data_IF_409051292650
#
_entry.id   IF_409051292650
#
_cell.length_a   1.000
_cell.length_b   1.000
_cell.length_c   1.000
_cell.angle_alpha   90.00
_cell.angle_beta   90.00
_cell.angle_gamma   90.00
#
_symmetry.space_group_name_H-M   'P 1'
#
loop_
_entity.id
_entity.type
_entity.pdbx_description
1 polymer ?
#
# COMPACT_ATOMS: atom_id res chain seq x y z
N UNK A 1 49.79 61.68 -66.02
CA UNK A 1 50.01 62.33 -67.60
C UNK A 1 51.60 62.79 -67.54
N UNK A 2 52.12 62.51 -68.71
CA UNK A 2 53.39 63.02 -68.79
C UNK A 2 53.48 64.85 -69.10
N UNK A 3 54.62 65.70 -68.47
CA UNK A 3 54.96 67.07 -68.80
C UNK A 3 56.24 66.76 -69.86
N UNK A 4 55.72 68.17 -70.53
CA UNK A 4 56.49 68.22 -72.11
C UNK A 4 58.13 68.17 -72.13
N UNK A 5 58.27 68.18 -70.18
CA UNK A 5 59.96 67.93 -70.34
C UNK A 5 60.34 66.30 -70.24
N UNK A 6 59.51 65.38 -70.35
CA UNK A 6 60.16 64.11 -70.28
C UNK A 6 60.42 63.34 -69.10
N UNK A 7 60.05 64.37 -67.91
CA UNK A 7 59.62 63.77 -66.62
C UNK A 7 58.51 63.32 -66.62
N UNK A 8 57.71 62.37 -65.53
CA UNK A 8 56.54 61.81 -65.16
C UNK A 8 55.73 62.88 -64.07
N UNK A 9 55.03 63.12 -63.70
CA UNK A 9 54.17 63.82 -62.92
C UNK A 9 54.63 62.68 -61.47
N UNK A 10 55.16 63.14 -60.54
CA UNK A 10 55.51 62.30 -59.93
C UNK A 10 54.76 62.45 -58.60
N UNK A 11 53.43 62.46 -57.85
CA UNK A 11 52.84 63.52 -57.08
C UNK A 11 53.07 63.09 -55.92
N UNK A 12 53.45 62.32 -55.05
CA UNK A 12 53.94 61.43 -53.88
C UNK A 12 55.40 61.62 -53.97
N UNK A 13 56.29 61.62 -54.91
CA UNK A 13 57.56 61.87 -54.57
C UNK A 13 58.42 60.46 -53.95
N UNK A 14 57.76 59.53 -54.52
CA UNK A 14 58.25 58.01 -53.89
C UNK A 14 59.23 57.29 -55.37
N UNK A 15 59.78 58.18 -56.38
CA UNK A 15 60.58 58.15 -57.36
C UNK A 15 59.43 57.18 -59.27
N UNK A 16 58.25 56.93 -58.61
CA UNK A 16 57.29 56.24 -59.62
C UNK A 16 56.48 56.92 -60.38
N UNK A 17 56.01 56.98 -61.19
CA UNK A 17 55.14 57.98 -62.33
C UNK A 17 54.06 58.09 -61.80
N UNK A 18 53.04 58.85 -61.97
CA UNK A 18 51.49 58.65 -61.45
C UNK A 18 51.17 57.88 -62.58
N UNK A 19 51.42 57.40 -63.82
CA UNK A 19 50.98 56.87 -65.17
C UNK A 19 51.06 55.59 -64.76
N UNK A 20 52.06 54.89 -64.25
CA UNK A 20 52.66 53.46 -63.86
C UNK A 20 52.85 53.17 -62.32
N UNK A 21 51.90 54.05 -61.67
CA UNK A 21 51.48 53.74 -60.04
C UNK A 21 50.29 52.93 -60.80
N UNK A 22 50.40 51.56 -59.87
CA UNK A 22 49.16 50.72 -59.75
C UNK A 22 48.65 50.78 -58.55
N UNK A 23 47.81 51.36 -57.75
CA UNK A 23 47.17 51.70 -56.63
C UNK A 23 46.10 50.02 -56.29
N UNK A 24 47.04 49.36 -55.21
CA UNK A 24 46.78 48.70 -54.29
C UNK A 24 47.42 47.93 -52.88
N UNK A 25 47.11 46.67 -52.62
CA UNK A 25 48.13 46.28 -51.15
C UNK A 25 49.57 46.25 -51.71
N UNK A 26 50.67 46.73 -51.19
CA UNK A 26 51.64 47.06 -51.21
C UNK A 26 52.45 45.45 -50.37
N UNK A 27 51.29 45.06 -49.30
CA UNK A 27 51.82 44.44 -47.99
C UNK A 27 52.23 42.80 -48.31
N UNK A 28 52.62 42.17 -48.58
CA UNK A 28 53.32 40.82 -48.89
C UNK A 28 52.34 39.80 -48.25
N UNK A 29 51.88 40.50 -46.71
CA UNK A 29 51.62 39.80 -45.48
C UNK A 29 49.64 39.90 -45.52
N UNK A 30 49.24 40.77 -46.60
CA UNK A 30 48.10 40.52 -46.51
C UNK A 30 47.07 39.88 -47.40
N UNK A 31 46.30 39.14 -46.99
CA UNK A 31 45.25 38.96 -48.03
C UNK A 31 44.84 39.23 -49.23
N UNK A 32 44.59 40.22 -49.67
CA UNK A 32 44.59 41.45 -50.37
C UNK A 32 45.96 41.91 -51.34
N UNK A 33 47.08 41.47 -51.17
CA UNK A 33 48.09 41.67 -51.58
C UNK A 33 48.28 41.44 -52.80
N UNK A 34 48.64 42.70 -53.78
CA UNK A 34 48.38 43.08 -55.54
C UNK A 34 50.30 42.78 -55.47
N UNK A 35 50.30 41.74 -56.43
CA UNK A 35 51.86 41.86 -56.72
C UNK A 35 51.90 42.90 -57.71
N UNK A 36 51.26 43.45 -58.63
CA UNK A 36 51.73 44.88 -59.69
C UNK A 36 51.50 46.07 -59.02
N UNK A 37 50.92 46.18 -57.44
CA UNK A 37 50.64 47.27 -57.20
C UNK A 37 52.09 47.61 -56.54
N UNK A 38 52.40 49.07 -56.59
CA UNK A 38 53.75 49.55 -56.37
C UNK A 38 53.10 50.79 -55.43
N UNK A 39 51.66 51.64 -55.63
CA UNK A 39 51.41 52.88 -54.09
C UNK A 39 50.20 51.71 -53.26
N UNK A 40 50.44 52.13 -52.38
CA UNK A 40 50.00 51.70 -50.74
C UNK A 40 48.68 52.63 -50.93
N UNK A 41 47.46 51.96 -51.27
CA UNK A 41 46.08 52.58 -51.34
C UNK A 41 45.17 52.66 -49.64
N UNK A 42 45.78 51.84 -48.75
CA UNK A 42 45.51 51.88 -47.33
C UNK A 42 44.47 50.69 -47.37
N UNK A 43 44.13 49.83 -48.63
CA UNK A 43 43.35 48.71 -48.36
C UNK A 43 43.53 47.32 -48.08
N UNK A 44 44.93 47.37 -47.36
CA UNK A 44 45.07 45.79 -47.31
C UNK A 44 44.34 45.75 -45.70
N UNK A 45 44.27 44.00 -46.41
CA UNK A 45 43.53 43.35 -45.30
C UNK A 45 44.29 42.54 -44.73
N UNK A 46 44.77 43.10 -43.39
CA UNK A 46 45.88 41.67 -42.84
C UNK A 46 45.09 40.45 -42.37
N UNK A 47 45.81 39.54 -42.07
CA UNK A 47 45.30 38.56 -41.36
C UNK A 47 44.78 38.13 -40.05
N UNK A 48 43.56 38.13 -39.89
CA UNK A 48 43.04 37.91 -37.98
C UNK A 48 42.62 36.77 -37.42
N UNK A 49 43.86 35.61 -37.52
CA UNK A 49 43.32 34.11 -37.20
C UNK A 49 42.19 34.13 -35.87
N UNK A 50 41.37 33.31 -36.35
CA UNK A 50 40.39 33.16 -35.45
C UNK A 50 39.55 32.14 -35.55
N UNK A 51 38.12 32.10 -35.18
CA UNK A 51 37.01 30.97 -35.85
C UNK A 51 35.94 31.89 -36.69
N UNK A 52 35.85 31.25 -37.91
CA UNK A 52 35.08 31.72 -38.82
C UNK A 52 33.99 31.83 -38.80
N UNK A 53 33.26 30.34 -38.09
CA UNK A 53 32.37 29.73 -38.51
C UNK A 53 31.24 30.43 -37.36
N UNK A 54 30.37 30.80 -38.28
CA UNK A 54 28.93 31.19 -36.95
C UNK A 54 28.23 30.27 -36.28
N UNK A 55 28.24 29.02 -36.49
CA UNK A 55 27.61 27.77 -35.78
C UNK A 55 29.01 27.42 -34.94
N UNK A 56 29.90 27.87 -34.19
CA UNK A 56 30.88 27.70 -33.62
C UNK A 56 30.96 28.50 -32.56
N UNK A 57 31.01 27.54 -31.15
CA UNK A 57 30.64 27.90 -29.81
C UNK A 57 31.73 29.82 -29.71
N UNK A 58 32.73 29.68 -29.81
CA UNK A 58 33.71 30.56 -29.95
C UNK A 58 34.10 31.22 -31.36
N UNK A 59 32.81 31.48 -32.43
CA UNK A 59 32.98 31.88 -33.04
C UNK A 59 33.14 33.95 -32.82
N UNK A 60 34.35 34.15 -33.71
CA UNK A 60 35.08 34.87 -33.43
C UNK A 60 34.75 36.01 -35.22
N UNK A 61 33.69 37.28 -34.80
CA UNK A 61 33.15 37.89 -35.78
C UNK A 61 34.33 38.71 -36.29
N UNK A 62 35.23 39.30 -35.85
CA UNK A 62 36.58 39.71 -36.26
C UNK A 62 37.33 38.72 -37.25
N UNK A 63 37.63 37.59 -36.80
CA UNK A 63 37.99 36.69 -37.48
C UNK A 63 38.33 36.66 -39.11
N UNK A 64 38.83 36.62 -39.86
CA UNK A 64 39.09 36.51 -41.25
C UNK A 64 39.72 35.39 -42.35
N UNK A 65 40.53 34.64 -41.00
CA UNK A 65 41.51 33.69 -41.71
C UNK A 65 40.95 32.27 -40.23
N UNK A 66 40.55 30.88 -40.99
CA UNK A 66 40.26 30.27 -39.87
C UNK A 66 41.53 29.72 -39.59
N UNK A 67 41.78 29.82 -37.93
CA UNK A 67 43.25 29.02 -37.60
C UNK A 67 42.71 27.50 -37.11
N UNK A 68 41.89 27.18 -37.12
CA UNK A 68 41.00 25.53 -36.74
C UNK A 68 40.63 25.48 -35.52
N UNK A 69 40.46 26.12 -34.52
CA UNK A 69 40.35 26.88 -33.14
C UNK A 69 38.66 26.14 -32.95
N UNK A 70 37.80 26.49 -34.32
CA UNK A 70 36.64 26.41 -33.88
C UNK A 70 35.61 25.05 -33.27
N UNK A 71 35.17 25.85 -32.03
CA UNK A 71 34.83 24.19 -31.23
C UNK A 71 32.66 24.57 -31.58
N UNK A 72 32.68 23.30 -31.45
CA UNK A 72 31.49 22.70 -31.98
C UNK A 72 30.65 22.18 -30.62
N UNK A 73 31.20 22.30 -29.41
CA UNK A 73 30.77 21.32 -28.50
C UNK A 73 30.79 21.78 -27.00
N UNK A 74 31.50 22.73 -26.46
CA UNK A 74 31.64 23.71 -25.38
C UNK A 74 30.28 24.91 -25.20
N UNK A 75 29.90 24.75 -26.26
CA UNK A 75 28.23 25.78 -25.62
C UNK A 75 27.02 24.83 -26.33
N UNK A 76 27.02 23.07 -25.94
CA UNK A 76 26.45 22.08 -26.24
C UNK A 76 26.05 21.81 -24.46
N UNK A 77 25.00 21.95 -24.34
CA UNK A 77 24.12 21.51 -22.98
C UNK A 77 22.62 21.25 -22.64
N UNK A 78 21.88 20.54 -21.84
CA UNK A 78 20.81 20.63 -21.86
C UNK A 78 19.80 21.70 -22.02
N UNK A 79 18.92 21.96 -22.44
CA UNK A 79 17.67 22.92 -22.66
C UNK A 79 16.77 22.59 -21.91
N UNK A 80 16.26 21.56 -21.50
CA UNK A 80 15.33 21.27 -20.58
C UNK A 80 15.63 21.60 -19.06
N UNK A 81 14.81 22.26 -18.66
CA UNK A 81 14.30 22.59 -17.40
C UNK A 81 14.48 21.41 -16.12
N UNK A 82 13.74 20.43 -16.52
CA UNK A 82 13.97 19.10 -15.67
C UNK A 82 14.76 18.06 -15.73
N UNK A 83 15.98 18.08 -16.51
CA UNK A 83 17.46 17.70 -16.23
C UNK A 83 17.87 18.29 -15.49
N UNK A 84 18.91 17.37 -15.07
CA UNK A 84 19.69 17.64 -13.91
C UNK A 84 21.05 18.07 -14.16
N UNK A 85 21.19 17.84 -15.52
CA UNK A 85 22.32 18.85 -16.26
C UNK A 85 21.98 19.81 -16.99
N UNK A 86 20.75 20.89 -16.85
CA UNK A 86 20.17 21.63 -17.44
C UNK A 86 20.92 23.09 -17.25
N UNK A 87 21.37 23.39 -18.30
CA UNK A 87 21.75 24.29 -19.05
C UNK A 87 20.95 26.16 -19.42
N UNK A 88 21.02 26.84 -18.89
CA UNK A 88 20.57 27.94 -19.73
C UNK A 88 21.13 28.40 -20.35
N UNK A 89 22.13 28.25 -20.59
CA UNK A 89 23.61 29.20 -21.36
C UNK A 89 23.57 28.37 -22.65
N UNK A 90 23.20 27.11 -22.83
CA UNK A 90 23.55 26.42 -23.99
C UNK A 90 23.11 26.82 -24.91
N UNK A 91 23.44 27.16 -26.16
CA UNK A 91 23.28 27.57 -27.44
C UNK A 91 22.79 26.52 -28.27
N UNK A 92 23.30 24.97 -28.41
CA UNK A 92 22.52 24.29 -28.47
C UNK A 92 22.56 22.99 -27.69
N UNK A 93 22.11 21.96 -28.20
CA UNK A 93 20.77 20.96 -27.49
C UNK A 93 21.81 20.16 -27.38
N UNK A 94 22.45 20.08 -26.34
CA UNK A 94 23.11 18.72 -26.04
C UNK A 94 22.49 17.34 -25.26
N UNK A 95 22.89 16.83 -24.57
CA UNK A 95 22.72 15.13 -23.91
C UNK A 95 22.63 15.94 -22.43
N UNK A 96 20.89 15.30 -22.21
CA UNK A 96 19.87 15.72 -20.99
C UNK A 96 20.05 14.23 -19.94
N UNK A 97 20.46 14.71 -19.01
CA UNK A 97 21.15 13.44 -17.50
C UNK A 97 19.53 14.36 -16.95
N UNK A 98 18.59 12.89 -16.79
CA UNK A 98 17.20 12.88 -15.48
C UNK A 98 17.70 12.54 -14.42
N UNK A 99 16.97 12.61 -13.38
CA UNK A 99 16.46 11.86 -11.75
C UNK A 99 16.30 10.21 -12.60
N UNK A 100 16.97 9.63 -11.75
CA UNK A 100 15.91 8.18 -11.93
C UNK A 100 14.54 8.29 -10.86
N UNK A 101 13.37 7.80 -11.49
CA UNK A 101 12.10 8.06 -10.66
C UNK A 101 12.03 7.69 -9.08
N UNK A 102 11.55 8.64 -8.28
CA UNK A 102 11.28 8.30 -6.43
C UNK A 102 12.84 9.04 -6.09
N UNK A 103 13.75 9.95 -6.99
CA UNK A 103 15.11 10.10 -6.59
C UNK A 103 14.77 11.57 -7.27
N UNK A 104 16.12 12.40 -6.55
CA UNK A 104 16.46 13.57 -6.85
C UNK A 104 17.61 13.96 -7.87
N UNK A 105 18.29 14.92 -8.15
CA UNK A 105 19.18 15.00 -9.36
C UNK A 105 20.60 14.61 -8.25
N UNK A 106 20.48 15.15 -7.04
CA UNK A 106 21.74 14.63 -6.74
C UNK A 106 21.77 13.07 -5.95
N UNK A 107 20.95 12.40 -6.50
CA UNK A 107 20.55 11.10 -6.39
C UNK A 107 19.90 11.00 -4.68
N UNK A 108 19.15 11.53 -3.95
CA UNK A 108 18.77 11.60 -2.24
C UNK A 108 16.97 11.49 -2.93
N UNK A 109 16.91 10.63 -2.18
CA UNK A 109 15.80 9.82 -2.60
C UNK A 109 14.60 10.64 -1.73
N UNK A 110 13.33 10.54 -2.39
CA UNK A 110 12.11 11.34 -1.89
C UNK A 110 11.59 10.21 -1.20
N UNK A 111 11.92 10.19 0.36
CA UNK A 111 10.89 9.98 1.49
C UNK A 111 10.05 10.80 2.13
N UNK A 112 9.05 10.76 1.72
CA UNK A 112 7.94 11.83 2.82
C UNK A 112 7.23 11.57 4.36
N UNK A 113 7.76 10.23 4.69
CA UNK A 113 7.54 10.13 5.72
C UNK A 113 8.43 10.24 6.96
N UNK A 114 9.98 9.97 5.73
CA UNK A 114 11.17 10.16 7.04
C UNK A 114 11.65 8.86 8.01
N UNK A 115 11.25 7.98 7.34
CA UNK A 115 11.64 6.44 8.12
C UNK A 115 13.48 6.28 7.86
N UNK A 116 13.67 6.72 6.26
CA UNK A 116 14.59 6.45 6.14
C UNK A 116 14.76 4.90 5.14
N UNK A 117 13.50 4.86 4.20
CA UNK A 117 12.74 4.26 3.27
C UNK A 117 12.33 4.71 2.23
N UNK A 118 13.02 4.83 0.96
CA UNK A 118 13.03 5.57 -0.11
C UNK A 118 10.95 5.62 -0.82
N UNK A 119 10.15 6.18 -0.86
CA UNK A 119 8.76 6.01 -1.20
C UNK A 119 8.28 5.06 -2.43
N UNK A 120 9.52 4.92 -3.34
CA UNK A 120 9.54 4.17 -4.45
C UNK A 120 10.40 2.62 -4.27
N UNK A 121 11.00 2.38 -2.48
CA UNK A 121 11.18 1.16 -2.35
C UNK A 121 10.37 0.71 -1.01
N UNK A 122 9.75 1.49 -1.03
CA UNK A 122 8.52 1.23 0.17
C UNK A 122 7.43 -0.41 -0.54
N UNK A 123 7.45 -1.09 0.57
CA UNK A 123 6.57 -2.56 0.54
C UNK A 123 5.32 -2.16 1.27
N UNK A 124 4.11 -2.26 0.79
CA UNK A 124 3.14 -2.22 1.58
C UNK A 124 2.98 -3.72 2.05
N UNK A 125 2.52 -4.22 2.94
CA UNK A 125 1.90 -5.04 3.91
C UNK A 125 2.01 -4.80 5.58
N UNK A 126 1.54 -5.97 5.89
CA UNK A 126 1.68 -6.20 7.45
C UNK A 126 3.04 -6.04 7.94
N UNK A 127 3.48 -4.88 8.91
CA UNK A 127 4.43 -4.49 9.64
C UNK A 127 4.29 -4.66 10.78
N UNK A 128 3.33 -5.28 11.67
CA UNK A 128 2.75 -5.71 13.43
C UNK A 128 3.52 -7.47 12.88
N UNK A 129 4.75 -7.76 13.78
CA UNK A 129 5.10 -8.49 13.95
C UNK A 129 4.37 -10.07 14.53
N UNK A 130 3.07 -9.33 15.14
CA UNK A 130 2.27 -10.22 15.88
C UNK A 130 1.11 -10.83 15.18
N UNK A 131 1.43 -10.26 13.75
CA UNK A 131 -0.42 -10.41 13.32
C UNK A 131 0.31 -11.66 11.90
N UNK A 132 -0.52 -12.61 11.44
CA UNK A 132 -0.32 -13.99 11.24
C UNK A 132 0.35 -14.13 9.52
N UNK A 133 -0.22 -12.93 8.77
CA UNK A 133 0.25 -12.21 7.51
C UNK A 133 1.36 -11.42 7.86
N UNK A 134 2.02 -10.76 8.86
CA UNK A 134 3.49 -10.12 8.89
C UNK A 134 4.20 -10.46 7.83
N UNK A 135 4.69 -9.38 7.22
CA UNK A 135 5.29 -9.16 5.84
C UNK A 135 6.49 -8.47 6.83
N UNK A 136 7.90 -9.59 6.89
CA UNK A 136 9.29 -8.59 7.11
C UNK A 136 10.11 -7.71 5.93
N UNK A 137 9.24 -8.05 4.92
CA UNK A 137 9.92 -6.89 3.94
C UNK A 137 9.45 -5.83 3.50
N UNK A 138 7.95 -5.64 4.65
CA UNK A 138 7.00 -4.67 4.56
C UNK A 138 7.70 -3.34 5.55
N UNK A 139 8.01 -2.68 4.31
CA UNK A 139 7.99 -0.63 5.27
C UNK A 139 7.03 0.00 5.76
N UNK A 140 5.88 -0.23 5.28
CA UNK A 140 4.65 0.41 5.11
C UNK A 140 3.16 -0.22 6.04
N UNK A 141 2.37 -0.35 6.69
CA UNK A 141 1.05 -1.18 6.82
C UNK A 141 0.34 -0.35 5.80
N UNK A 142 -0.54 -1.51 5.35
CA UNK A 142 -1.02 -1.40 4.67
C UNK A 142 -2.97 -1.76 5.03
N UNK A 143 -2.46 -2.10 6.19
CA UNK A 143 -3.87 -2.05 7.14
C UNK A 143 -4.43 -3.85 6.58
N UNK A 144 -3.61 -4.71 6.04
CA UNK A 144 -4.12 -5.95 5.91
C UNK A 144 -3.60 -6.86 6.63
N UNK A 145 -3.37 -6.25 8.10
CA UNK A 145 -2.80 -7.31 9.37
C UNK A 145 -4.03 -8.23 9.98
N UNK A 146 -3.93 -9.17 10.01
CA UNK A 146 -4.93 -10.31 10.06
C UNK A 146 -4.35 -11.13 11.49
N UNK A 147 -5.17 -10.38 12.70
CA UNK A 147 -4.89 -10.60 13.96
C UNK A 147 -4.76 -12.19 14.40
N UNK A 148 -4.54 -13.14 15.33
CA UNK A 148 -5.07 -14.03 15.87
C UNK A 148 -6.08 -13.75 17.22
N UNK A 149 -7.16 -14.31 16.87
CA UNK A 149 -8.66 -14.13 17.65
C UNK A 149 -8.57 -14.39 18.72
N UNK A 150 -9.26 -14.45 20.04
CA UNK A 150 -9.28 -15.03 21.33
C UNK A 150 -8.55 -16.67 21.23
N UNK A 151 -9.59 -17.18 20.19
CA UNK A 151 -9.30 -19.04 19.76
C UNK A 151 -7.80 -19.33 19.29
N UNK A 152 -6.69 -18.19 19.06
CA UNK A 152 -6.13 -18.82 18.60
C UNK A 152 -5.59 -18.38 16.68
N UNK A 153 -7.15 -18.33 16.24
CA UNK A 153 -7.44 -18.45 14.94
C UNK A 153 -7.03 -16.92 13.88
N UNK A 154 -5.61 -17.17 13.14
CA UNK A 154 -6.07 -15.69 12.18
C UNK A 154 -7.12 -15.34 11.74
N UNK A 155 -7.69 -14.24 11.82
CA UNK A 155 -8.59 -13.39 11.09
C UNK A 155 -9.69 -14.26 11.32
N UNK A 156 -9.82 -15.12 12.77
CA UNK A 156 -11.04 -15.47 13.82
C UNK A 156 -12.02 -14.40 14.19
N UNK A 157 -13.16 -14.78 14.07
CA UNK A 157 -14.24 -14.16 15.12
C UNK A 157 -14.67 -14.52 16.46
N UNK A 158 -14.13 -15.12 17.21
CA UNK A 158 -13.78 -15.77 18.22
C UNK A 158 -14.77 -16.83 18.46
N UNK A 159 -15.33 -17.76 17.62
CA UNK A 159 -16.41 -18.84 17.80
C UNK A 159 -15.65 -19.70 17.43
N UNK A 160 -14.61 -20.29 16.74
CA UNK A 160 -14.29 -21.31 16.46
C UNK A 160 -13.78 -22.53 17.93
N UNK A 161 -13.73 -22.33 19.10
CA UNK A 161 -13.76 -22.46 20.34
C UNK A 161 -14.63 -22.29 21.18
N UNK A 162 -15.38 -21.86 20.71
CA UNK A 162 -16.61 -21.13 22.07
C UNK A 162 -17.97 -22.33 21.66
N UNK A 163 -18.48 -22.70 23.07
CA UNK A 163 -19.09 -23.58 22.72
C UNK A 163 -19.53 -23.58 24.68
N UNK A 164 -20.77 -24.83 24.44
CA UNK A 164 -21.63 -24.43 26.05
C UNK A 164 -20.28 -25.18 26.91
N UNK A 165 -19.80 -24.44 28.13
CA UNK A 165 -19.04 -25.16 29.24
C UNK A 165 -19.62 -25.75 30.18
N UNK A 166 -20.42 -25.60 30.26
CA UNK A 166 -21.72 -26.09 31.61
C UNK A 166 -21.61 -28.03 30.93
N UNK A 167 -21.32 -28.83 31.85
CA UNK A 167 -21.56 -30.76 31.94
C UNK A 167 -23.18 -30.70 31.69
N UNK A 168 -23.86 -29.97 32.64
CA UNK A 168 -25.42 -29.80 33.13
C UNK A 168 -25.81 -29.48 31.89
N UNK A 169 -25.50 -28.97 30.37
CA UNK A 169 -26.53 -28.50 29.56
C UNK A 169 -26.55 -29.46 28.63
N UNK A 170 -27.46 -29.22 27.47
CA UNK A 170 -27.64 -30.45 26.28
C UNK A 170 -26.71 -30.08 25.48
N UNK A 171 -26.28 -29.16 24.77
CA UNK A 171 -24.96 -28.66 23.97
C UNK A 171 -23.91 -29.21 24.98
N UNK A 172 -23.60 -29.40 25.77
CA UNK A 172 -22.20 -29.45 26.38
C UNK A 172 -20.86 -29.43 25.46
N UNK A 173 -20.32 -28.76 24.82
CA UNK A 173 -18.96 -28.95 24.50
C UNK A 173 -17.61 -29.39 25.03
N UNK A 174 -17.60 -30.37 24.81
CA UNK A 174 -16.01 -30.60 25.73
C UNK A 174 -14.65 -29.96 25.27
N UNK A 175 -14.85 -29.78 23.77
CA UNK A 175 -13.89 -29.24 23.26
C UNK A 175 -13.82 -27.63 23.03
N UNK A 176 -14.76 -26.83 23.72
CA UNK A 176 -15.02 -25.29 23.79
C UNK A 176 -13.74 -25.19 24.99
N UNK A 177 -13.50 -23.67 24.97
CA UNK A 177 -11.87 -23.23 25.74
C UNK A 177 -12.77 -21.88 26.24
N UNK A 178 -13.57 -21.55 25.30
CA UNK A 178 -14.63 -20.20 25.73
C UNK A 178 -16.12 -20.27 26.04
N UNK A 179 -17.12 -20.14 26.74
CA UNK A 179 -18.05 -20.23 26.83
C UNK A 179 -18.90 -18.76 25.51
N UNK A 180 -19.89 -19.58 24.94
CA UNK A 180 -20.34 -19.27 24.03
C UNK A 180 -21.94 -18.44 24.66
N UNK A 181 -22.14 -18.95 25.79
CA UNK A 181 -23.33 -18.30 26.71
C UNK A 181 -24.49 -18.78 25.97
N UNK A 182 -24.54 -19.71 24.83
CA UNK A 182 -25.91 -20.40 24.13
C UNK A 182 -26.36 -21.68 25.10
N UNK A 183 -25.83 -21.55 25.87
CA UNK A 183 -25.65 -23.30 27.12
C UNK A 183 -27.54 -23.21 26.43
N UNK A 184 -27.37 -24.67 26.34
CA UNK A 184 -29.19 -24.93 26.21
C UNK A 184 -29.37 -26.19 27.43
N UNK A 185 -30.40 -25.99 28.29
CA UNK A 185 -30.19 -26.70 29.65
C UNK A 185 -32.09 -27.18 29.69
N UNK A 186 -31.82 -28.30 29.80
CA UNK A 186 -33.20 -29.15 29.57
C UNK A 186 -34.38 -28.63 30.80
N UNK A 187 -35.63 -28.42 30.46
CA UNK A 187 -36.55 -28.17 30.77
C UNK A 187 -36.49 -28.80 32.18
N UNK A 188 -37.36 -27.86 33.52
CA UNK A 188 -37.20 -28.67 34.81
C UNK A 188 -38.31 -30.05 34.97
N UNK A 189 -37.45 -30.89 35.14
CA UNK A 189 -37.65 -32.62 34.95
C UNK A 189 -37.52 -32.93 33.79
N UNK A 190 -37.34 -32.85 32.76
CA UNK A 190 -36.74 -33.62 31.57
C UNK A 190 -35.40 -33.29 31.41
N UNK A 191 -34.76 -34.56 30.69
CA UNK A 191 -33.63 -34.91 29.89
C UNK A 191 -33.05 -34.01 28.60
N UNK A 192 -32.26 -34.36 28.08
CA UNK A 192 -31.77 -33.67 27.10
C UNK A 192 -32.30 -33.86 25.81
N UNK A 193 -33.01 -35.34 25.88
CA UNK A 193 -33.47 -36.00 24.60
C UNK A 193 -35.20 -35.55 25.28
N UNK A 194 -35.24 -35.27 26.28
CA UNK A 194 -37.14 -34.21 26.35
C UNK A 194 -37.56 -35.86 27.05
N UNK A 195 -37.08 -36.66 27.18
CA UNK A 195 -37.42 -37.69 28.55
C UNK A 195 -37.88 -36.76 29.58
N UNK A 196 -39.05 -37.40 29.89
CA UNK A 196 -39.06 -37.10 32.23
C UNK A 196 -38.39 -37.94 33.00
N UNK A 197 -37.14 -37.12 33.17
CA UNK A 197 -36.39 -37.87 34.29
C UNK A 197 -37.42 -37.88 35.86
N UNK A 198 -37.68 -39.14 35.99
CA UNK A 198 -38.56 -39.28 37.22
C UNK A 198 -37.98 -39.42 38.61
N UNK A 199 -36.86 -39.62 38.68
CA UNK A 199 -36.50 -39.66 39.96
C UNK A 199 -36.30 -38.83 41.23
N UNK A 200 -37.02 -37.78 40.90
CA UNK A 200 -37.38 -36.47 42.24
C UNK A 200 -38.36 -36.17 42.27
N UNK A 201 -39.43 -36.39 41.58
CA UNK A 201 -40.73 -35.65 41.88
C UNK A 201 -41.60 -35.53 42.34
N UNK A 202 -41.88 -37.13 42.73
CA UNK A 202 -42.67 -37.69 43.64
C UNK A 202 -42.29 -37.90 45.16
N UNK A 203 -42.95 -37.76 45.99
CA UNK A 203 -41.94 -38.28 47.19
C UNK A 203 -42.30 -40.14 47.64
N UNK A 204 -41.34 -40.84 48.30
CA UNK A 204 -42.10 -42.12 48.74
C UNK A 204 -42.98 -42.32 48.81
N UNK A 205 -43.82 -43.28 47.58
CA UNK A 205 -45.03 -44.01 47.43
C UNK A 205 -45.76 -43.24 46.88
N UNK A 206 -45.23 -42.20 45.83
CA UNK A 206 -46.06 -41.60 44.74
C UNK A 206 -45.10 -42.20 43.33
N UNK A 207 -45.92 -42.37 42.12
CA UNK A 207 -45.13 -42.15 40.76
C UNK A 207 -45.82 -41.04 40.35
N UNK A 208 -45.40 -40.39 38.93
CA UNK A 208 -45.82 -39.40 38.40
C UNK A 208 -46.86 -39.99 36.95
N UNK A 209 -48.31 -39.84 37.32
CA UNK A 209 -49.35 -39.52 36.18
C UNK A 209 -48.86 -38.93 34.85
N UNK A 210 -48.41 -39.23 34.10
CA UNK A 210 -48.39 -38.25 32.84
C UNK A 210 -49.49 -37.75 31.89
N UNK A 211 -50.23 -38.74 32.32
CA UNK A 211 -52.03 -38.49 31.98
C UNK A 211 -52.99 -37.14 32.85
N UNK A 212 -52.51 -37.17 34.05
CA UNK A 212 -53.14 -36.20 35.10
C UNK A 212 -52.08 -35.10 35.54
N UNK A 213 -50.74 -35.14 35.08
CA UNK A 213 -49.53 -33.86 35.22
C UNK A 213 -49.54 -34.02 36.62
N UNK A 214 -49.39 -35.03 37.18
CA UNK A 214 -49.34 -35.12 38.67
C UNK A 214 -49.03 -36.27 39.81
N UNK A 215 -48.10 -36.12 40.66
CA UNK A 215 -48.01 -37.24 41.47
C UNK A 215 -49.43 -37.70 42.08
N UNK A 216 -49.23 -39.09 41.96
CA UNK A 216 -50.33 -40.08 42.43
C UNK A 216 -49.94 -41.25 43.20
N UNK A 217 -50.53 -41.61 44.35
CA UNK A 217 -49.74 -42.86 45.14
C UNK A 217 -49.87 -43.89 44.18
N UNK A 218 -49.00 -44.62 44.49
CA UNK A 218 -48.01 -45.66 43.83
C UNK A 218 -48.95 -46.72 44.63
N UNK A 219 -50.22 -47.70 44.19
CA UNK A 219 -50.76 -48.68 44.56
C UNK A 219 -51.71 -48.32 46.04
N UNK A 220 -52.15 -47.69 46.18
CA UNK A 220 -53.02 -48.22 47.16
C UNK A 220 -54.28 -49.12 46.70
N UNK A 221 -54.16 -50.34 47.03
CA UNK A 221 -55.05 -51.15 47.12
C UNK A 221 -54.88 -51.28 48.54
N UNK A 222 -56.47 -51.27 49.68
CA UNK A 222 -56.87 -51.36 50.21
C UNK A 222 -56.74 -50.73 51.87
N UNK A 223 -57.01 -49.59 52.16
CA UNK A 223 -57.64 -49.53 53.25
C UNK A 223 -58.59 -48.54 53.35
N UNK A 224 -60.05 -49.34 52.88
CA UNK A 224 -61.28 -47.98 53.47
C UNK A 224 -61.80 -49.17 54.57
N UNK A 225 -61.34 -47.81 55.95
CA UNK A 225 -61.88 -48.50 57.05
C UNK A 225 -62.73 -49.45 57.73
N UNK A 226 -63.69 -49.10 56.55
CA UNK A 226 -65.03 -49.54 56.56
C UNK A 226 -65.57 -50.50 55.83
N UNK A 227 -64.98 -50.60 54.49
CA UNK A 227 -65.43 -52.00 53.92
C UNK A 227 -65.03 -53.40 54.74
N UNK A 228 -65.99 -53.47 55.35
CA UNK A 228 -66.31 -55.11 56.04
C UNK A 228 -66.56 -56.39 55.72
N UNK A 229 -66.85 -56.02 54.18
CA UNK A 229 -67.10 -57.43 53.29
C UNK A 229 -65.80 -57.71 52.02
N UNK A 230 -64.87 -56.43 52.09
CA UNK A 230 -64.05 -56.62 51.50
C UNK A 230 -63.83 -56.13 50.11
N UNK A 231 -65.18 -55.79 49.32
CA UNK A 231 -65.59 -55.48 47.87
C UNK A 231 -64.68 -54.28 46.50
N UNK A 232 -64.31 -53.44 48.28
CA UNK A 232 -63.39 -52.03 47.60
C UNK A 232 -64.39 -51.15 47.87
N UNK A 233 -65.76 -51.23 48.42
CA UNK A 233 -66.54 -49.73 48.10
C UNK A 233 -66.94 -49.84 49.82
N UNK A 234 -67.38 -48.16 50.20
CA UNK A 234 -68.20 -48.44 51.48
C UNK A 234 -69.78 -48.16 51.23
N UNK A 235 -70.34 -49.33 51.31
CA UNK A 235 -71.94 -49.20 50.87
C UNK A 235 -72.85 -49.90 51.82
N UNK A 236 -73.96 -50.11 51.33
CA UNK A 236 -75.03 -50.04 52.72
C UNK A 236 -74.81 -51.91 52.78
N UNK A 237 -74.29 -52.58 52.13
CA UNK A 237 -73.84 -54.58 52.62
C UNK A 237 -72.83 -53.96 53.79
N UNK A 238 -71.93 -53.21 53.69
CA UNK A 238 -71.26 -53.23 55.02
C UNK A 238 -72.18 -52.88 56.12
N UNK A 239 -72.85 -51.92 56.19
CA UNK A 239 -72.91 -51.10 57.23
C UNK A 239 -74.90 -52.79 57.72
N UNK A 240 -74.76 -53.51 56.80
CA UNK A 240 -75.69 -54.47 56.85
C UNK A 240 -75.06 -55.70 57.86
N UNK A 241 -73.89 -56.32 57.14
CA UNK A 241 -72.73 -56.51 57.73
C UNK A 241 -72.46 -56.63 59.43
N UNK A 242 -72.42 -54.94 59.39
CA UNK A 242 -71.90 -54.78 61.12
C UNK A 242 -73.29 -54.67 61.48
N UNK A 243 -75.10 -54.34 61.34
CA UNK A 243 -76.11 -54.49 62.14
C UNK A 243 -76.32 -56.30 62.42
N UNK A 244 -75.74 -57.56 61.74
CA UNK A 244 -75.76 -58.74 61.37
C UNK A 244 -75.16 -59.06 63.17
N UNK A 245 -74.42 -58.50 63.53
CA UNK A 245 -73.16 -58.56 64.29
C UNK A 245 -73.06 -57.76 65.67
N UNK A 246 -74.18 -56.66 65.33
CA UNK A 246 -74.02 -55.86 66.12
C UNK A 246 -74.74 -55.64 67.67
N UNK A 247 -74.06 -56.30 68.90
CA UNK A 247 -74.24 -56.72 70.09
C UNK A 247 -74.24 -57.93 71.00
N UNK A 248 -73.40 -59.11 69.30
CA UNK A 248 -73.22 -60.29 69.75
C UNK A 248 -71.48 -60.10 70.99
N UNK A 249 -71.69 -61.05 71.73
CA UNK A 249 -70.75 -60.57 72.93
C UNK A 249 -69.55 -61.76 72.38
N UNK A 250 -68.13 -61.20 72.16
CA UNK A 250 -67.13 -62.13 72.00
C UNK A 250 -66.10 -62.70 72.72
N UNK A 251 -66.41 -63.57 72.92
CA UNK A 251 -65.12 -64.69 74.41
C UNK A 251 -63.93 -63.48 73.75
#
# INVERSE_FOLDING_TARGET
GVTCDGLCTDSDGDGICDVDEVSGCTNTEALNFDEDANNDNGTCVLPNPGCTSPSACNFDPEANVDNGSCESVSCSGCMDEAACNYNPMALYVGSCSYAVSGYDCDGVCEDADQDGVCDVEEVFGCTNVMACNYNAGASEDDGSCILVDACGVCGGNGTSCAGCLSEDACNYDPSATMDSGDCEFAPQYFDCDGNFILSNVCGPGTYFDTNIGSCVPENVEEFCPFDSNNDGEVDINDLMDLLLVFGTQCD
#
